data_IF_975090916503
#
_entry.id   IF_975090916503
#
_cell.length_a   1.000
_cell.length_b   1.000
_cell.length_c   1.000
_cell.angle_alpha   90.00
_cell.angle_beta   90.00
_cell.angle_gamma   90.00
#
_symmetry.space_group_name_H-M   'P 1'
#
loop_
_entity.id
_entity.type
_entity.pdbx_description
1 polymer ?
#
# COMPACT_ATOMS: atom_id res chain seq x y z
N UNK A 1 -65.25 16.38 66.54
CA UNK A 1 -65.27 15.48 65.97
C UNK A 1 -63.59 15.10 65.19
N UNK A 2 -62.83 14.33 65.07
CA UNK A 2 -61.90 14.00 64.38
C UNK A 2 -60.65 15.70 64.05
N UNK A 3 -59.97 15.78 65.08
CA UNK A 3 -58.26 15.14 64.69
C UNK A 3 -58.11 14.38 63.95
N UNK A 4 -57.69 14.38 62.58
CA UNK A 4 -56.89 13.47 61.91
C UNK A 4 -55.36 14.23 61.33
N UNK A 5 -54.83 14.95 61.66
CA UNK A 5 -53.76 15.27 61.53
C UNK A 5 -52.40 14.07 62.22
N UNK A 6 -51.69 14.23 61.28
CA UNK A 6 -50.35 13.51 61.61
C UNK A 6 -50.34 11.64 62.00
N UNK A 7 -51.13 10.84 62.08
CA UNK A 7 -50.65 9.62 62.11
C UNK A 7 -50.39 8.93 60.50
N UNK A 8 -49.87 9.79 59.15
CA UNK A 8 -49.51 8.89 58.42
C UNK A 8 -47.88 8.91 58.02
N UNK A 9 -46.82 9.22 59.15
CA UNK A 9 -45.74 9.88 58.99
C UNK A 9 -45.07 8.71 59.61
N UNK A 10 -45.13 7.52 60.04
CA UNK A 10 -45.02 6.41 60.56
C UNK A 10 -44.57 5.15 59.99
N UNK A 11 -43.70 5.14 58.79
CA UNK A 11 -43.14 4.11 58.61
C UNK A 11 -41.29 4.69 58.14
N UNK A 12 -40.92 5.88 59.43
CA UNK A 12 -39.84 6.89 58.71
C UNK A 12 -38.60 5.71 58.90
N UNK A 13 -38.57 4.36 59.15
CA UNK A 13 -37.23 3.50 59.12
C UNK A 13 -37.68 2.80 58.41
N UNK A 14 -38.44 2.35 57.61
CA UNK A 14 -38.68 1.58 56.30
C UNK A 14 -38.01 2.39 54.75
N UNK A 15 -38.68 4.10 55.05
CA UNK A 15 -38.85 4.74 54.27
C UNK A 15 -37.16 5.12 53.70
N UNK A 16 -36.66 5.58 55.43
CA UNK A 16 -35.22 5.68 55.20
C UNK A 16 -34.23 4.58 54.75
N UNK A 17 -34.31 3.34 55.46
CA UNK A 17 -33.55 2.15 54.69
C UNK A 17 -33.99 1.91 53.17
N UNK A 18 -35.20 2.14 52.36
CA UNK A 18 -35.35 2.64 51.54
C UNK A 18 -34.48 3.19 50.28
N UNK A 19 -34.76 4.00 50.74
CA UNK A 19 -33.83 5.54 50.20
C UNK A 19 -32.46 5.07 50.64
N UNK A 20 -31.79 4.65 51.26
CA UNK A 20 -30.10 4.13 51.58
C UNK A 20 -29.96 3.21 50.71
N UNK A 21 -31.20 1.97 50.73
CA UNK A 21 -30.78 1.19 49.68
C UNK A 21 -31.08 1.14 48.53
N UNK A 22 -31.36 2.27 47.96
CA UNK A 22 -31.76 2.71 46.19
C UNK A 22 -30.62 3.29 46.50
N UNK A 23 -29.54 4.30 46.72
CA UNK A 23 -28.79 4.89 46.92
C UNK A 23 -27.38 4.08 47.00
N UNK A 24 -26.94 3.01 47.86
CA UNK A 24 -25.83 2.41 47.50
C UNK A 24 -26.45 1.18 46.27
N UNK A 25 -27.60 0.82 45.78
CA UNK A 25 -27.51 0.34 44.22
C UNK A 25 -27.07 1.49 43.56
N UNK A 26 -27.54 2.31 43.26
CA UNK A 26 -27.38 3.47 42.32
C UNK A 26 -25.63 3.91 42.33
N UNK A 27 -25.31 3.78 43.57
CA UNK A 27 -23.84 3.77 43.65
C UNK A 27 -22.89 2.65 43.12
N UNK A 28 -23.25 1.25 43.04
CA UNK A 28 -23.11 0.28 42.65
C UNK A 28 -22.92 0.20 41.45
N UNK A 29 -24.09 0.79 40.53
CA UNK A 29 -24.44 0.75 38.93
C UNK A 29 -23.48 2.05 38.45
N UNK A 30 -23.36 3.02 39.40
CA UNK A 30 -22.51 4.28 38.62
C UNK A 30 -21.09 3.77 38.71
N UNK A 31 -20.58 2.98 39.79
CA UNK A 31 -19.13 2.69 39.83
C UNK A 31 -18.78 1.41 39.22
N UNK A 32 -19.65 0.29 38.73
CA UNK A 32 -19.53 -0.42 37.51
C UNK A 32 -19.56 -0.09 36.92
N UNK A 33 -20.71 1.20 35.65
CA UNK A 33 -20.45 1.69 34.46
C UNK A 33 -19.01 2.50 34.41
N UNK A 34 -18.52 3.24 35.72
CA UNK A 34 -17.14 4.48 35.87
C UNK A 34 -16.35 3.28 35.27
N UNK A 35 -16.19 1.66 36.16
CA UNK A 35 -15.41 0.94 35.54
C UNK A 35 -15.29 0.11 34.25
N UNK A 36 -16.14 0.43 33.61
CA UNK A 36 -16.65 -0.59 32.49
C UNK A 36 -15.49 0.52 31.38
N UNK A 37 -16.34 2.10 31.48
CA UNK A 37 -15.90 2.93 30.88
C UNK A 37 -14.59 3.23 30.88
N UNK A 38 -14.17 3.20 31.98
CA UNK A 38 -12.33 3.36 32.17
C UNK A 38 -11.72 2.69 31.78
N UNK A 39 -11.45 1.27 31.81
CA UNK A 39 -10.66 0.14 31.90
C UNK A 39 -11.23 -0.81 30.55
N UNK A 40 -12.28 -1.10 30.15
CA UNK A 40 -13.35 -1.98 29.12
C UNK A 40 -13.13 -1.36 27.73
N UNK A 41 -13.39 -0.62 27.58
CA UNK A 41 -13.80 0.59 26.70
C UNK A 41 -12.61 0.89 25.75
N UNK A 42 -11.58 1.16 26.37
CA UNK A 42 -9.96 0.92 25.73
C UNK A 42 -9.63 -0.23 24.91
N UNK A 43 -9.63 -1.04 25.52
CA UNK A 43 -9.13 -2.54 25.32
C UNK A 43 -10.36 -2.73 23.86
N UNK A 44 -11.51 -2.55 24.47
CA UNK A 44 -12.20 -2.99 23.30
C UNK A 44 -12.34 -2.37 21.79
N UNK A 45 -11.63 -1.15 22.30
CA UNK A 45 -11.83 -0.13 20.73
C UNK A 45 -10.25 -0.38 20.06
N UNK A 46 -9.43 -0.57 21.04
CA UNK A 46 -8.38 -1.14 20.40
C UNK A 46 -8.41 -2.59 19.46
N UNK A 47 -9.04 -3.73 19.91
CA UNK A 47 -9.41 -4.23 19.38
C UNK A 47 -10.45 -4.59 18.12
N UNK A 48 -11.52 -3.71 18.11
CA UNK A 48 -11.63 -2.91 16.99
C UNK A 48 -10.99 -2.23 16.01
N UNK A 49 -10.11 -1.59 16.25
CA UNK A 49 -8.82 -0.68 15.39
C UNK A 49 -8.25 -1.89 14.72
N UNK A 50 -7.89 -2.31 15.57
CA UNK A 50 -6.62 -3.40 15.11
C UNK A 50 -7.29 -4.85 13.64
N UNK A 51 -8.89 -4.95 14.58
CA UNK A 51 -9.80 -6.29 13.24
C UNK A 51 -9.83 -5.22 12.07
N UNK A 52 -10.07 -4.00 12.15
CA UNK A 52 -10.52 -2.71 10.70
C UNK A 52 -9.44 -3.07 10.23
N UNK A 53 -8.14 -2.28 10.87
CA UNK A 53 -6.54 -2.79 10.14
C UNK A 53 -6.28 -3.94 9.28
N UNK A 54 -6.39 -5.32 9.55
CA UNK A 54 -6.30 -6.30 8.88
C UNK A 54 -7.30 -6.40 8.07
N UNK A 55 -8.77 -5.69 7.93
CA UNK A 55 -9.31 -5.55 6.84
C UNK A 55 -8.82 -4.98 5.44
N UNK A 56 -8.56 -3.80 5.93
CA UNK A 56 -8.14 -2.95 5.14
C UNK A 56 -6.76 -3.78 4.63
N UNK A 57 -5.74 -3.92 5.34
CA UNK A 57 -4.99 -5.09 4.68
C UNK A 57 -4.93 -6.00 3.71
N UNK A 58 -6.14 -6.66 3.63
CA UNK A 58 -6.62 -7.52 2.70
C UNK A 58 -7.53 -6.82 1.77
N UNK A 59 -8.19 -5.57 2.27
CA UNK A 59 -8.39 -4.81 0.32
C UNK A 59 -7.34 -4.23 -0.03
N UNK A 60 -6.08 -4.24 0.49
CA UNK A 60 -4.87 -3.47 -0.15
C UNK A 60 -4.55 -4.40 -0.83
N UNK A 61 -4.30 -5.41 -0.15
CA UNK A 61 -3.24 -6.60 -1.33
C UNK A 61 -4.33 -7.46 -2.18
N UNK A 62 -5.89 -7.06 -2.12
CA UNK A 62 -6.67 -7.73 -3.28
C UNK A 62 -6.37 -6.30 -4.21
N UNK A 63 -6.43 -5.03 -4.19
CA UNK A 63 -6.05 -4.25 -5.01
C UNK A 63 -5.29 -4.39 -5.98
N UNK A 64 -4.01 -4.62 -5.15
CA UNK A 64 -2.67 -5.08 -5.52
C UNK A 64 -2.51 -6.05 -6.52
N UNK A 65 -3.31 -7.32 -5.94
CA UNK A 65 -3.80 -8.63 -7.00
C UNK A 65 -4.45 -8.16 -8.58
N UNK A 66 -5.68 -7.45 -8.32
CA UNK A 66 -6.52 -6.90 -9.24
C UNK A 66 -5.23 -6.09 -10.28
N UNK A 67 -4.43 -5.11 -9.41
CA UNK A 67 -3.46 -4.53 -10.83
C UNK A 67 -2.66 -5.51 -11.63
N UNK A 68 -2.17 -6.77 -10.74
CA UNK A 68 -1.19 -7.39 -11.25
C UNK A 68 -2.10 -8.33 -12.26
N UNK A 69 -3.04 -8.63 -12.07
CA UNK A 69 -4.27 -9.53 -12.99
C UNK A 69 -4.54 -8.43 -13.91
N UNK A 70 -4.84 -7.16 -14.11
CA UNK A 70 -4.91 -6.49 -15.21
C UNK A 70 -3.23 -6.08 -15.63
N UNK A 71 -2.51 -6.08 -15.40
CA UNK A 71 -1.31 -6.22 -16.03
C UNK A 71 -0.80 -7.36 -16.93
N UNK A 72 -0.98 -8.36 -16.08
CA UNK A 72 -0.78 -9.73 -16.77
C UNK A 72 -1.73 -10.03 -18.15
N UNK A 73 -2.96 -9.52 -17.83
CA UNK A 73 -3.65 -9.33 -18.98
C UNK A 73 -3.93 -8.92 -20.09
N UNK A 74 -2.99 -7.51 -20.14
CA UNK A 74 -2.93 -6.39 -20.72
C UNK A 74 -1.35 -7.26 -21.43
N UNK A 75 -0.28 -7.83 -21.15
CA UNK A 75 0.96 -8.23 -21.54
C UNK A 75 0.14 -9.60 -22.82
N UNK A 76 -0.73 -10.35 -22.20
CA UNK A 76 -1.62 -11.39 -22.71
C UNK A 76 -2.27 -10.76 -24.26
N UNK A 77 -2.74 -9.62 -24.13
CA UNK A 77 -3.77 -9.35 -25.10
C UNK A 77 -3.67 -7.57 -25.14
N UNK A 78 -2.98 -7.15 -25.20
CA UNK A 78 -3.34 -5.65 -25.21
C UNK A 78 -4.43 -4.83 -25.77
N UNK A 79 -5.18 -5.46 -26.58
CA UNK A 79 -6.11 -4.85 -26.49
C UNK A 79 -7.70 -5.21 -25.98
N UNK A 80 -7.30 -5.95 -24.85
CA UNK A 80 -8.23 -6.27 -23.83
C UNK A 80 -8.62 -5.12 -23.01
N UNK A 81 -10.06 -5.32 -22.97
CA UNK A 81 -10.85 -4.31 -21.56
C UNK A 81 -11.24 -4.87 -20.63
N UNK A 82 -10.75 -4.85 -19.88
CA UNK A 82 -10.44 -6.04 -18.86
C UNK A 82 -11.27 -4.47 -17.52
N UNK A 83 -11.98 -4.96 -16.91
CA UNK A 83 -12.66 -3.58 -15.49
C UNK A 83 -12.73 -4.59 -14.34
N UNK A 84 -12.62 -3.99 -12.97
CA UNK A 84 -12.77 -4.40 -11.79
C UNK A 84 -12.88 -3.25 -10.80
N UNK A 85 -13.87 -3.68 -10.18
CA UNK A 85 -14.21 -2.76 -8.80
C UNK A 85 -13.65 -3.05 -7.74
N UNK A 86 -12.83 -2.32 -6.82
CA UNK A 86 -12.58 -2.58 -5.45
C UNK A 86 -12.77 -1.63 -4.36
N UNK A 87 -13.92 -2.42 -3.64
CA UNK A 87 -13.95 -1.76 -2.10
C UNK A 87 -13.13 -1.98 -1.21
N UNK A 88 -12.63 -0.69 -1.10
CA UNK A 88 -11.68 -0.45 0.18
C UNK A 88 -12.60 -0.15 1.66
N UNK A 89 -12.75 -0.89 2.30
CA UNK A 89 -13.60 -0.32 3.83
C UNK A 89 -12.09 1.07 4.28
N UNK A 90 -13.35 1.89 4.12
CA UNK A 90 -12.54 3.64 5.21
C UNK A 90 -12.92 3.35 6.53
N UNK A 91 -13.70 2.71 7.35
CA UNK A 91 -14.00 2.32 8.43
C UNK A 91 -14.60 1.63 9.08
N UNK A 92 -14.76 0.93 10.28
CA UNK A 92 -14.60 -0.20 10.75
C UNK A 92 -14.54 -0.26 12.43
N UNK A 93 -14.12 0.66 12.72
CA UNK A 93 -13.94 0.28 14.31
C UNK A 93 -15.08 0.70 14.78
N UNK A 94 -16.32 -0.40 14.96
CA UNK A 94 -17.26 -0.30 16.10
C UNK A 94 -17.20 -1.06 17.17
N UNK A 95 -17.45 -0.60 18.58
CA UNK A 95 -17.55 -0.77 19.38
C UNK A 95 -18.73 -1.16 20.09
N UNK A 96 -20.09 -2.38 20.42
CA UNK A 96 -21.41 -2.33 20.55
C UNK A 96 -21.57 -1.70 21.65
N UNK A 97 -22.97 -1.48 21.99
CA UNK A 97 -23.28 -0.60 23.08
C UNK A 97 -22.54 0.86 24.26
N UNK A 98 -21.83 1.07 23.09
CA UNK A 98 -20.80 2.56 23.77
C UNK A 98 -21.04 3.43 22.29
N UNK A 99 -21.64 4.62 22.40
CA UNK A 99 -21.21 5.56 21.74
C UNK A 99 -20.83 5.30 20.17
N UNK A 100 -21.73 5.50 18.92
CA UNK A 100 -21.20 4.67 17.52
C UNK A 100 -20.28 6.01 16.79
N UNK A 101 -19.19 5.96 17.38
CA UNK A 101 -18.27 6.71 16.68
C UNK A 101 -16.83 5.37 16.33
N UNK A 102 -17.69 5.36 14.82
CA UNK A 102 -16.79 4.13 13.57
C UNK A 102 -15.11 5.07 13.44
N UNK A 103 -14.24 5.04 13.57
CA UNK A 103 -12.79 5.37 13.35
C UNK A 103 -13.50 5.22 11.93
N UNK A 104 -12.38 5.93 10.81
CA UNK A 104 -12.99 5.98 9.91
C UNK A 104 -11.00 6.14 9.26
N UNK A 105 -10.81 6.30 7.94
CA UNK A 105 -9.70 6.93 7.03
C UNK A 105 -10.16 7.58 6.02
N UNK A 106 -8.78 8.20 5.48
CA UNK A 106 -8.70 8.64 4.25
C UNK A 106 -7.75 7.69 3.39
N UNK A 107 -8.54 7.53 2.11
CA UNK A 107 -7.99 7.22 1.24
C UNK A 107 -7.62 8.04 0.04
N UNK A 108 -5.95 8.26 -0.22
CA UNK A 108 -5.58 9.32 -1.14
C UNK A 108 -5.05 8.06 -2.63
N UNK A 109 -6.03 8.84 -3.64
CA UNK A 109 -5.65 8.39 -5.12
C UNK A 109 -4.66 9.42 -5.57
N UNK A 110 -3.18 8.68 -6.45
CA UNK A 110 -2.43 9.05 -6.94
C UNK A 110 -2.01 11.02 -6.51
N UNK A 111 -1.73 10.75 -5.13
CA UNK A 111 -1.37 11.88 -3.93
C UNK A 111 0.00 12.03 -3.51
N UNK A 112 0.29 10.86 -4.16
CA UNK A 112 1.95 10.41 -3.04
C UNK A 112 3.08 10.70 -4.31
N UNK A 113 4.36 11.02 -4.04
CA UNK A 113 5.33 10.46 -4.99
C UNK A 113 5.61 9.23 -5.52
N UNK A 114 5.65 9.16 -6.73
CA UNK A 114 5.38 7.61 -7.25
C UNK A 114 6.22 7.76 -8.93
N UNK A 115 7.33 7.13 -8.97
CA UNK A 115 7.78 7.53 -10.67
C UNK A 115 8.62 6.51 -10.18
N UNK A 116 9.18 5.90 -11.62
CA UNK A 116 10.17 4.92 -12.21
C UNK A 116 11.31 5.66 -13.28
N UNK A 117 12.53 5.50 -13.23
CA UNK A 117 13.18 6.13 -14.69
C UNK A 117 14.23 4.86 -14.72
N UNK A 118 14.34 4.33 -15.91
CA UNK A 118 15.06 3.22 -16.51
C UNK A 118 16.26 3.92 -17.59
N UNK A 119 17.61 3.79 -17.39
CA UNK A 119 18.11 4.21 -18.16
C UNK A 119 19.01 2.59 -18.60
N UNK A 120 19.29 2.47 -19.84
CA UNK A 120 19.90 1.27 -20.50
C UNK A 120 20.96 2.04 -20.95
N UNK A 121 22.35 1.37 -21.07
CA UNK A 121 23.79 1.84 -21.58
C UNK A 121 24.02 0.77 -22.60
N UNK A 122 24.02 0.68 -23.79
CA UNK A 122 24.32 -0.57 -24.57
C UNK A 122 25.56 -0.02 -25.79
N UNK A 123 26.06 -0.68 -26.46
CA UNK A 123 26.68 -0.81 -27.58
C UNK A 123 26.51 -0.03 -29.03
N UNK A 124 25.29 0.51 -28.84
CA UNK A 124 24.71 1.28 -29.88
C UNK A 124 24.45 2.74 -29.78
N UNK A 125 22.55 3.16 -29.34
CA UNK A 125 22.02 4.05 -29.11
C UNK A 125 21.90 4.51 -27.67
N UNK A 126 21.08 3.26 -26.87
CA UNK A 126 20.80 3.24 -25.32
C UNK A 126 19.45 3.50 -25.40
N UNK A 127 18.88 3.38 -23.89
CA UNK A 127 17.61 3.79 -24.15
C UNK A 127 17.06 4.71 -22.79
N UNK A 128 16.66 5.14 -23.03
CA UNK A 128 16.23 5.98 -21.35
C UNK A 128 14.09 6.03 -21.57
N UNK A 129 14.05 5.94 -20.66
CA UNK A 129 12.46 6.08 -20.45
C UNK A 129 11.68 7.54 -20.35
N UNK A 130 12.99 8.47 -20.54
CA UNK A 130 12.48 9.55 -20.49
C UNK A 130 11.08 10.10 -19.52
N UNK A 131 10.30 10.83 -19.80
CA UNK A 131 8.78 11.29 -18.98
C UNK A 131 7.76 9.94 -18.94
N UNK A 132 8.06 8.77 -19.74
CA UNK A 132 7.24 7.84 -19.64
C UNK A 132 6.75 7.34 -17.95
N UNK A 133 7.43 6.72 -17.58
CA UNK A 133 7.65 6.90 -16.46
C UNK A 133 7.83 7.45 -15.28
N UNK A 134 7.48 9.04 -15.64
CA UNK A 134 7.84 9.56 -14.23
C UNK A 134 6.68 10.10 -13.15
N UNK A 135 5.77 9.40 -13.61
CA UNK A 135 4.83 9.35 -12.34
C UNK A 135 3.34 7.88 -12.73
N UNK A 136 3.90 7.01 -11.96
CA UNK A 136 3.35 5.37 -12.06
C UNK A 136 1.94 5.56 -11.40
N UNK A 137 1.81 6.80 -10.23
CA UNK A 137 0.53 6.76 -9.74
C UNK A 137 0.97 6.12 -8.18
N UNK A 138 -0.28 6.01 -6.83
CA UNK A 138 -0.44 5.78 -6.33
C UNK A 138 -1.84 5.62 -5.56
N UNK A 139 -1.99 4.04 -4.32
CA UNK A 139 -2.84 4.29 -3.98
C UNK A 139 -2.64 4.58 -2.46
N UNK A 140 -2.75 5.14 -1.19
CA UNK A 140 -2.50 5.27 -0.20
C UNK A 140 -3.84 5.06 1.11
N UNK A 141 -3.68 4.32 1.54
CA UNK A 141 -4.32 4.22 3.04
C UNK A 141 -4.03 4.52 4.21
N UNK A 142 -4.73 5.93 4.84
CA UNK A 142 -4.13 6.56 6.21
C UNK A 142 -5.48 6.45 7.22
N UNK A 143 -5.52 5.34 8.16
CA UNK A 143 -6.16 5.21 9.20
C UNK A 143 -6.11 6.53 10.33
N UNK A 144 -7.38 6.84 10.77
CA UNK A 144 -7.67 8.09 12.07
C UNK A 144 -7.77 6.63 13.18
N UNK A 145 -6.68 5.87 13.27
CA UNK A 145 -7.26 5.56 15.15
C UNK A 145 -6.71 5.84 16.23
N UNK A 146 -6.93 6.07 17.12
CA UNK A 146 -7.18 6.29 18.70
C UNK A 146 -6.29 5.41 19.78
N UNK A 147 -6.52 4.41 19.44
CA UNK A 147 -6.43 3.36 20.19
C UNK A 147 -5.38 2.00 20.10
N UNK A 148 -4.87 2.53 18.41
CA UNK A 148 -4.10 1.15 17.94
C UNK A 148 -3.33 2.57 17.20
N UNK A 149 -2.38 1.04 16.97
CA UNK A 149 -1.09 1.64 15.75
C UNK A 149 -1.80 2.62 14.21
N UNK A 150 -1.01 4.04 13.78
CA UNK A 150 -1.17 4.37 12.77
C UNK A 150 -0.05 3.75 11.99
N UNK A 151 -0.55 2.23 10.97
CA UNK A 151 -0.02 2.41 10.01
C UNK A 151 -0.96 2.41 8.45
N UNK A 152 0.23 3.09 7.81
CA UNK A 152 -0.29 3.59 6.46
C UNK A 152 -0.22 2.31 5.60
N UNK A 153 -0.83 2.19 5.21
CA UNK A 153 -1.05 0.91 3.38
C UNK A 153 -0.37 2.32 1.83
N UNK A 154 0.40 1.55 1.29
CA UNK A 154 1.04 2.39 0.28
C UNK A 154 1.32 1.53 -0.65
N UNK A 155 0.05 1.32 -1.90
CA UNK A 155 0.50 0.98 -3.19
C UNK A 155 1.30 2.31 -3.94
N UNK A 156 2.50 1.35 -4.40
CA UNK A 156 3.35 2.70 -5.41
C UNK A 156 4.18 2.01 -6.42
N UNK A 157 4.55 2.22 -7.49
CA UNK A 157 5.19 1.21 -8.34
C UNK A 157 5.55 0.31 -8.44
N UNK A 158 4.25 0.06 -8.62
CA UNK A 158 3.72 -1.28 -7.92
C UNK A 158 3.94 -2.53 -7.36
N UNK A 159 4.54 -1.90 -6.36
CA UNK A 159 4.64 -2.31 -4.77
C UNK A 159 3.27 -1.65 -3.58
N UNK A 160 3.34 -3.16 -2.35
CA UNK A 160 2.22 -2.92 -1.52
C UNK A 160 3.44 -2.27 -0.61
N UNK A 161 3.16 -1.36 0.24
CA UNK A 161 4.22 -1.15 1.40
C UNK A 161 3.32 -0.58 2.51
N UNK A 162 4.27 -0.96 3.83
CA UNK A 162 3.29 -0.42 5.15
C UNK A 162 4.45 0.44 5.70
N UNK A 163 3.77 1.75 6.24
CA UNK A 163 4.68 2.80 6.69
C UNK A 163 4.32 2.90 7.94
N UNK A 164 5.36 3.13 8.74
CA UNK A 164 4.61 3.48 10.82
C UNK A 164 5.93 4.22 10.92
N UNK A 165 5.81 5.32 11.75
CA UNK A 165 6.73 5.95 12.52
C UNK A 165 8.31 6.29 11.86
N UNK A 166 8.27 6.97 10.51
CA UNK A 166 9.18 6.93 9.69
C UNK A 166 9.86 5.61 8.98
N UNK A 167 9.22 4.60 9.47
CA UNK A 167 10.08 2.99 8.67
C UNK A 167 8.89 2.28 7.96
N UNK A 168 9.70 1.75 6.66
CA UNK A 168 8.76 1.52 6.09
C UNK A 168 9.22 -0.09 5.35
N UNK A 169 8.32 -1.14 4.80
CA UNK A 169 8.38 -2.13 4.74
C UNK A 169 7.86 -2.62 3.73
N UNK A 170 8.18 -3.23 2.60
CA UNK A 170 7.85 -3.95 1.47
C UNK A 170 7.09 -5.55 2.01
N UNK A 171 5.51 -5.59 1.72
CA UNK A 171 4.65 -6.61 1.86
C UNK A 171 4.05 -7.16 0.65
N UNK A 172 3.99 -6.68 -0.35
CA UNK A 172 3.86 -7.33 -2.03
C UNK A 172 5.19 -6.86 -2.86
N UNK A 173 5.71 -7.61 -3.27
CA UNK A 173 6.67 -7.32 -4.42
C UNK A 173 6.12 -6.61 -5.49
N UNK A 174 6.80 -5.50 -5.91
CA UNK A 174 6.69 -5.00 -7.75
C UNK A 174 6.90 -6.11 -8.55
N UNK A 175 6.29 -6.25 -9.94
CA UNK A 175 6.78 -6.41 -11.12
C UNK A 175 8.52 -6.96 -11.38
N UNK A 176 9.35 -6.60 -10.95
CA UNK A 176 10.51 -6.82 -10.77
C UNK A 176 11.24 -7.33 -10.46
N UNK A 177 11.44 -8.47 -11.63
CA UNK A 177 12.16 -9.92 -11.66
C UNK A 177 13.76 -10.00 -11.77
N UNK A 178 14.62 -10.41 -11.19
CA UNK A 178 16.19 -10.41 -11.05
C UNK A 178 16.16 -12.37 -10.96
N UNK A 179 17.08 -12.25 -12.48
CA UNK A 179 16.98 -13.84 -12.27
C UNK A 179 18.50 -14.20 -12.76
N UNK A 180 19.23 -15.50 -12.20
CA UNK A 180 20.46 -15.61 -13.18
C UNK A 180 20.37 -16.28 -14.05
N UNK A 181 20.83 -15.74 -15.37
CA UNK A 181 20.77 -16.04 -16.89
C UNK A 181 21.30 -17.99 -16.98
N UNK A 182 21.08 -18.32 -17.93
CA UNK A 182 21.47 -19.86 -18.56
C UNK A 182 22.73 -19.88 -18.99
N UNK A 183 23.90 -18.69 -19.17
CA UNK A 183 24.80 -19.08 -19.73
C UNK A 183 25.66 -18.68 -18.85
N UNK A 184 27.22 -18.20 -19.27
CA UNK A 184 28.24 -17.77 -18.53
C UNK A 184 28.25 -16.54 -18.32
N UNK A 185 27.89 -16.08 -17.07
CA UNK A 185 28.04 -15.09 -16.45
C UNK A 185 27.29 -14.47 -16.79
N UNK A 186 25.02 -14.42 -17.05
CA UNK A 186 24.27 -13.96 -17.52
C UNK A 186 23.32 -13.45 -16.12
N UNK A 187 22.88 -12.07 -16.63
CA UNK A 187 21.84 -11.71 -15.34
C UNK A 187 20.26 -11.30 -16.78
N UNK A 188 19.34 -12.00 -16.21
CA UNK A 188 17.72 -11.48 -16.44
C UNK A 188 17.47 -10.76 -15.65
N UNK A 189 16.96 -9.21 -16.25
CA UNK A 189 16.27 -8.57 -15.39
C UNK A 189 15.55 -8.34 -16.10
N UNK A 190 14.02 -8.39 -15.65
CA UNK A 190 12.25 -7.93 -15.89
C UNK A 190 12.20 -6.94 -15.37
N UNK A 191 11.60 -5.86 -15.50
CA UNK A 191 10.74 -4.67 -15.07
C UNK A 191 9.42 -4.38 -15.96
N UNK A 192 8.25 -4.68 -15.24
CA UNK A 192 7.36 -4.65 -15.97
C UNK A 192 6.44 -3.35 -14.26
N UNK A 193 6.43 -2.32 -15.33
CA UNK A 193 6.24 -0.90 -14.46
C UNK A 193 4.48 -1.22 -14.66
N UNK A 194 4.01 -0.38 -13.90
CA UNK A 194 2.54 -0.18 -13.75
C UNK A 194 2.16 1.46 -13.63
N UNK A 195 1.60 2.03 -14.47
CA UNK A 195 1.21 3.44 -14.20
C UNK A 195 -0.34 3.57 -14.23
N UNK A 196 -0.64 4.10 -13.05
CA UNK A 196 -2.60 4.39 -12.58
C UNK A 196 -2.56 5.85 -13.22
N UNK A 197 -3.58 5.75 -14.05
CA UNK A 197 -4.00 7.12 -14.34
C UNK A 197 -4.91 7.52 -13.92
N UNK A 198 -5.61 8.16 -13.65
CA UNK A 198 -6.68 8.67 -13.13
C UNK A 198 -6.32 10.94 -12.30
N UNK A 199 -7.20 11.17 -11.84
CA UNK A 199 -7.70 11.96 -11.02
C UNK A 199 -6.70 11.91 -9.28
N UNK A 200 -6.25 13.17 -9.17
CA UNK A 200 -5.76 13.24 -7.96
C UNK A 200 -6.98 13.82 -6.77
N UNK A 201 -7.19 12.65 -6.05
CA UNK A 201 -8.12 13.01 -5.17
C UNK A 201 -8.02 12.24 -3.30
N UNK A 202 -8.73 12.45 -2.77
CA UNK A 202 -8.06 12.11 -1.09
C UNK A 202 -9.85 12.26 -0.35
N UNK A 203 -10.27 11.13 -0.23
CA UNK A 203 -11.51 10.44 0.60
C UNK A 203 -11.52 10.42 1.57
N UNK A 204 -12.00 10.86 2.25
CA UNK A 204 -11.74 10.46 3.97
C UNK A 204 -13.35 10.27 3.97
N UNK A 205 -13.53 8.86 4.62
CA UNK A 205 -14.88 8.22 5.15
C UNK A 205 -15.01 7.44 6.06
N UNK A 206 -15.88 6.65 6.47
CA UNK A 206 -15.98 6.09 7.67
C UNK A 206 -17.14 4.59 7.22
N UNK A 207 -17.01 4.66 5.82
CA UNK A 207 -17.70 3.54 5.20
C UNK A 207 -16.79 3.07 4.15
N UNK A 208 -17.72 2.21 3.03
CA UNK A 208 -16.82 1.62 2.07
C UNK A 208 -16.94 2.31 0.96
N UNK A 209 -15.49 2.39 0.18
CA UNK A 209 -15.43 3.32 -1.05
C UNK A 209 -15.05 2.50 -2.25
N UNK A 210 -15.21 2.63 -3.26
CA UNK A 210 -15.34 1.77 -3.85
C UNK A 210 -13.85 2.35 -5.60
N UNK A 211 -13.24 1.67 -5.74
CA UNK A 211 -12.39 1.90 -6.96
C UNK A 211 -12.34 1.71 -7.90
N UNK A 212 -12.70 1.77 -9.00
CA UNK A 212 -12.62 1.57 -10.44
C UNK A 212 -11.38 1.18 -11.43
N UNK A 213 -11.04 0.11 -11.81
CA UNK A 213 -9.16 -0.15 -12.51
C UNK A 213 -10.34 -0.53 -13.72
N UNK A 214 -9.35 0.01 -15.10
CA UNK A 214 -9.66 -0.22 -15.96
C UNK A 214 -8.70 -0.48 -16.93
N UNK A 215 -8.02 -1.59 -17.61
CA UNK A 215 -6.98 -1.78 -18.20
C UNK A 215 -7.23 -1.32 -19.55
N UNK A 216 -6.18 -0.57 -19.97
CA UNK A 216 -6.15 0.80 -20.89
C UNK A 216 -5.14 0.21 -22.79
N UNK A 217 -3.66 0.28 -21.64
CA UNK A 217 -3.03 -0.38 -23.43
C UNK A 217 -1.52 -0.88 -22.54
N UNK A 218 -0.76 -1.38 -23.33
CA UNK A 218 0.20 -2.44 -22.71
C UNK A 218 1.42 -1.73 -23.65
N UNK A 219 2.32 -1.02 -22.92
CA UNK A 219 3.56 -0.52 -24.15
C UNK A 219 5.02 -1.69 -23.89
N UNK A 220 5.90 -1.89 -24.52
CA UNK A 220 7.23 -2.50 -24.56
C UNK A 220 7.62 -1.20 -25.00
N UNK A 221 8.51 -0.49 -23.56
CA UNK A 221 9.89 0.00 -23.78
C UNK A 221 10.79 -0.32 -24.00
N UNK A 222 11.48 -1.18 -23.68
CA UNK A 222 12.76 -1.67 -23.85
C UNK A 222 12.68 -3.40 -24.03
N UNK A 223 13.58 -4.04 -25.23
CA UNK A 223 13.35 -5.50 -25.14
C UNK A 223 14.99 -5.83 -25.92
N UNK A 224 15.92 -6.12 -24.52
CA UNK A 224 17.10 -6.27 -25.25
C UNK A 224 17.58 -7.25 -26.36
N UNK A 225 16.50 -8.13 -27.04
CA UNK A 225 16.19 -9.09 -27.93
C UNK A 225 15.61 -8.38 -28.66
N UNK A 226 15.28 -6.94 -29.31
CA UNK A 226 15.38 -6.28 -30.47
C UNK A 226 16.35 -6.34 -31.07
N UNK A 227 16.08 -6.75 -32.66
CA UNK A 227 16.93 -6.32 -33.59
C UNK A 227 16.62 -4.73 -34.25
N UNK A 228 17.79 -3.74 -34.43
CA UNK A 228 17.73 -2.95 -35.02
C UNK A 228 18.62 -2.65 -36.28
N UNK A 229 17.94 -2.10 -37.47
CA UNK A 229 18.96 -1.92 -38.77
C UNK A 229 19.94 -0.64 -38.77
N UNK A 230 21.03 -0.96 -38.92
CA UNK A 230 21.44 0.21 -38.90
C UNK A 230 22.27 0.12 -40.85
N UNK A 231 21.94 0.83 -41.75
CA UNK A 231 21.81 0.36 -43.11
C UNK A 231 21.36 -0.86 -43.64
N UNK A 232 22.58 -1.95 -44.15
CA UNK A 232 21.93 -2.79 -44.55
C UNK A 232 22.42 -4.10 -43.76
N UNK A 233 22.51 -4.07 -42.40
CA UNK A 233 23.10 -4.78 -41.31
C UNK A 233 21.80 -4.77 -40.18
N UNK A 234 21.32 -6.46 -39.89
CA UNK A 234 20.52 -6.56 -38.43
C UNK A 234 21.30 -6.81 -37.58
N UNK A 235 21.31 -6.05 -36.82
CA UNK A 235 22.21 -5.88 -35.54
C UNK A 235 21.30 -6.20 -34.23
N UNK A 236 21.82 -6.64 -33.34
CA UNK A 236 21.49 -6.89 -31.75
C UNK A 236 21.99 -6.16 -30.87
N UNK A 237 21.64 -4.79 -29.91
CA UNK A 237 22.31 -4.28 -29.13
C UNK A 237 22.88 -5.23 -27.89
N UNK A 238 24.27 -5.09 -27.44
CA UNK A 238 24.73 -5.75 -25.80
C UNK A 238 24.52 -4.72 -24.77
N UNK A 239 23.38 -4.81 -23.96
CA UNK A 239 23.42 -4.06 -22.83
C UNK A 239 24.40 -4.29 -21.84
N UNK A 240 24.92 -2.81 -21.80
CA UNK A 240 26.45 -3.00 -20.70
C UNK A 240 26.01 -2.67 -19.11
N UNK A 241 24.97 -1.56 -18.88
CA UNK A 241 24.49 -1.61 -17.65
C UNK A 241 23.06 -1.12 -17.96
N UNK A 242 22.53 -1.46 -16.55
CA UNK A 242 21.31 -1.01 -16.42
C UNK A 242 21.17 -0.16 -15.42
N UNK A 243 20.39 1.19 -14.81
CA UNK A 243 19.71 1.76 -13.97
C UNK A 243 18.49 1.84 -13.81
N UNK A 244 17.95 1.45 -12.46
CA UNK A 244 16.51 1.67 -12.26
C UNK A 244 16.49 2.94 -11.28
N UNK A 245 16.35 3.75 -11.08
CA UNK A 245 15.58 4.89 -10.22
C UNK A 245 14.19 4.14 -9.88
N UNK A 246 14.07 4.53 -8.52
CA UNK A 246 12.64 4.80 -7.80
C UNK A 246 12.05 5.83 -6.91
N UNK A 247 11.16 6.62 -7.73
CA UNK A 247 11.01 7.97 -6.66
C UNK A 247 9.92 7.48 -6.07
N UNK A 248 10.14 7.74 -4.70
CA UNK A 248 9.38 7.09 -3.50
C UNK A 248 9.35 7.62 -2.21
N UNK A 249 8.75 8.30 -1.42
CA UNK A 249 9.07 8.82 0.22
C UNK A 249 9.55 7.52 0.95
N UNK A 250 8.71 6.30 0.49
CA UNK A 250 9.27 5.15 1.09
C UNK A 250 10.58 3.99 1.09
N UNK A 251 12.07 5.56 0.99
CA UNK A 251 12.95 4.19 0.45
C UNK A 251 14.01 3.40 1.38
N UNK A 252 13.57 3.33 2.50
CA UNK A 252 13.77 1.91 3.49
C UNK A 252 12.91 0.59 2.43
N UNK A 253 12.02 0.85 2.49
CA UNK A 253 11.81 -0.62 1.94
C UNK A 253 12.17 -0.95 0.33
N UNK A 254 12.35 0.02 -0.29
CA UNK A 254 12.97 0.31 -1.85
C UNK A 254 14.39 -0.61 -1.42
N UNK A 255 15.25 0.45 -0.67
CA UNK A 255 16.58 0.07 -0.47
C UNK A 255 16.57 -1.09 -0.45
N UNK A 256 16.10 -1.79 0.89
CA UNK A 256 16.10 -3.33 1.24
C UNK A 256 15.46 -4.40 0.51
N UNK A 257 14.55 -4.11 -0.26
CA UNK A 257 14.27 -5.19 -1.28
C UNK A 257 14.88 -5.07 -2.45
N UNK A 258 15.84 -4.35 -2.77
CA UNK A 258 16.57 -4.32 -4.02
C UNK A 258 18.19 -5.39 -3.35
N UNK A 259 18.71 -4.83 -2.13
CA UNK A 259 19.43 -5.82 -1.25
C UNK A 259 19.20 -7.42 -1.09
N UNK A 260 17.58 -7.27 -0.34
CA UNK A 260 17.26 -8.98 -0.72
C UNK A 260 17.12 -9.69 -2.10
N UNK A 261 16.86 -8.70 -3.23
CA UNK A 261 16.66 -9.20 -4.85
C UNK A 261 17.81 -9.61 -5.11
N UNK A 262 19.44 -8.82 -4.91
CA UNK A 262 20.65 -9.02 -5.66
C UNK A 262 21.17 -9.88 -4.57
N UNK A 263 20.63 -10.42 -3.03
CA UNK A 263 21.38 -11.18 -2.61
C UNK A 263 20.52 -13.00 -2.81
N UNK A 264 19.25 -12.84 -2.99
CA UNK A 264 18.83 -13.88 -3.38
C UNK A 264 19.59 -14.43 -4.76
N UNK A 265 20.21 -13.53 -5.95
CA UNK A 265 20.41 -13.82 -6.95
C UNK A 265 22.30 -13.73 -6.97
N UNK A 266 22.53 -14.24 -5.67
CA UNK A 266 24.12 -14.12 -4.97
C UNK A 266 25.14 -12.99 -5.74
N UNK A 267 24.29 -12.19 -6.51
CA UNK A 267 25.10 -10.57 -6.70
C UNK A 267 25.69 -9.87 -5.43
N UNK A 268 26.69 -9.03 -5.74
CA UNK A 268 27.87 -8.57 -4.62
C UNK A 268 27.51 -7.07 -5.07
N UNK A 269 27.48 -6.07 -4.30
CA UNK A 269 27.52 -4.95 -3.70
C UNK A 269 28.78 -4.19 -4.05
N UNK A 270 28.61 -3.51 -4.59
CA UNK A 270 30.47 -2.61 -5.17
C UNK A 270 30.89 -3.09 -6.64
N UNK A 271 30.77 -4.48 -6.96
CA UNK A 271 30.97 -5.34 -7.99
C UNK A 271 30.19 -5.90 -9.08
N UNK A 272 29.16 -6.58 -8.73
CA UNK A 272 27.54 -6.34 -9.82
C UNK A 272 26.61 -5.66 -9.73
N UNK A 273 26.76 -5.21 -8.39
CA UNK A 273 25.40 -4.01 -8.37
C UNK A 273 26.36 -2.67 -7.48
N UNK A 274 25.61 -1.65 -7.90
CA UNK A 274 25.43 -0.38 -6.83
C UNK A 274 24.01 0.05 -6.21
N UNK A 275 23.88 0.56 -5.12
CA UNK A 275 22.61 0.88 -4.74
C UNK A 275 22.84 2.04 -4.00
N UNK A 276 22.18 3.54 -4.48
CA UNK A 276 22.25 4.51 -4.16
C UNK A 276 20.85 5.04 -3.26
N UNK A 277 20.34 5.22 -2.29
CA UNK A 277 19.74 6.22 -1.56
C UNK A 277 19.94 7.61 -1.36
N UNK A 278 19.27 7.87 -2.05
CA UNK A 278 18.26 9.87 -1.62
C UNK A 278 17.08 9.69 -1.15
N UNK A 279 16.87 10.79 -0.40
CA UNK A 279 15.69 11.24 0.52
C UNK A 279 14.53 10.56 -0.23
N UNK A 280 14.35 10.74 -1.45
CA UNK A 280 12.74 10.41 -2.42
C UNK A 280 13.08 9.52 -3.30
N UNK A 281 14.49 8.93 -3.74
CA UNK A 281 14.48 8.31 -4.59
C UNK A 281 15.72 6.97 -4.00
N UNK A 282 15.21 6.30 -4.55
CA UNK A 282 16.49 5.03 -4.92
C UNK A 282 16.70 4.52 -6.04
N UNK A 283 18.18 4.14 -6.15
CA UNK A 283 18.66 3.51 -7.77
C UNK A 283 19.65 2.25 -7.40
N UNK A 284 18.69 1.12 -8.05
CA UNK A 284 19.82 0.10 -7.99
C UNK A 284 20.58 -0.06 -9.61
N UNK A 285 21.77 -0.06 -9.35
CA UNK A 285 22.54 0.00 -11.07
C UNK A 285 23.02 -1.50 -11.37
N UNK A 286 23.24 -1.77 -12.06
CA UNK A 286 24.01 -2.95 -13.00
C UNK A 286 25.07 -2.29 -13.56
N UNK A 287 26.20 -2.05 -13.21
CA UNK A 287 27.48 -2.03 -13.82
C UNK A 287 28.20 -2.63 -15.05
N UNK A 288 28.78 -2.42 -15.54
CA UNK A 288 29.73 -3.31 -16.20
C UNK A 288 30.76 -3.89 -16.23
N UNK A 289 31.16 -4.04 -14.73
CA UNK A 289 31.99 -4.20 -14.36
C UNK A 289 32.53 -5.69 -14.19
N UNK A 290 32.21 -7.15 -14.76
CA UNK A 290 32.28 -7.94 -14.73
C UNK A 290 32.24 -8.84 -16.15
N UNK A 291 32.26 -8.24 -17.04
CA UNK A 291 31.76 -8.47 -18.51
C UNK A 291 30.45 -9.47 -18.53
N UNK A 292 30.09 -9.18 -17.66
CA UNK A 292 28.71 -10.34 -17.43
C UNK A 292 27.34 -9.60 -18.46
N UNK A 293 26.57 -10.24 -19.36
CA UNK A 293 25.76 -10.12 -20.36
C UNK A 293 24.33 -10.33 -19.68
N UNK A 294 24.12 -8.70 -19.74
CA UNK A 294 22.70 -8.20 -19.14
C UNK A 294 21.19 -8.83 -20.24
N UNK A 295 20.54 -9.60 -19.85
CA UNK A 295 19.62 -9.21 -20.66
C UNK A 295 18.34 -8.29 -19.84
N UNK A 296 17.83 -7.34 -20.66
CA UNK A 296 17.01 -6.76 -19.85
C UNK A 296 15.54 -6.15 -20.87
N UNK A 297 14.25 -6.45 -19.87
CA UNK A 297 13.49 -6.23 -20.20
C UNK A 297 12.21 -5.05 -19.64
N UNK A 298 11.68 -4.09 -20.08
CA UNK A 298 10.76 -3.39 -19.69
C UNK A 298 9.61 -2.83 -20.50
N UNK A 299 8.47 -3.43 -19.59
CA UNK A 299 7.25 -2.91 -20.13
C UNK A 299 6.34 -1.72 -18.79
N UNK A 300 5.48 -1.03 -19.91
CA UNK A 300 4.47 -0.56 -18.47
C UNK A 300 3.03 -0.85 -19.35
N UNK A 301 2.30 -1.35 -17.71
CA UNK A 301 1.17 -1.64 -18.03
C UNK A 301 0.02 -0.12 -17.63
N UNK A 302 -0.59 0.18 -18.69
CA UNK A 302 -1.20 1.40 -18.61
C UNK A 302 -2.76 0.98 -17.68
N UNK A 303 -3.09 1.26 -16.79
CA UNK A 303 -4.50 0.85 -16.06
C UNK A 303 -5.07 2.48 -15.33
N UNK A 304 -6.68 2.90 -15.89
CA UNK A 304 -6.93 3.91 -15.64
C UNK A 304 -7.55 3.31 -14.05
N UNK A 305 -7.22 4.67 -12.83
CA UNK A 305 -8.12 4.32 -12.31
C UNK A 305 -8.98 6.04 -12.03
N UNK A 306 -10.57 5.36 -10.89
CA UNK A 306 -11.60 5.99 -11.01
C UNK A 306 -11.84 5.68 -9.77
N UNK A 307 -12.34 6.67 -8.96
CA UNK A 307 -12.42 6.46 -7.25
C UNK A 307 -13.51 7.87 -7.20
N UNK A 308 -14.75 7.48 -6.41
CA UNK A 308 -15.81 8.14 -5.98
C UNK A 308 -16.77 8.29 -6.97
N UNK A 309 -17.17 6.40 -7.52
CA UNK A 309 -18.19 6.54 -8.31
C UNK A 309 -19.61 5.74 -7.53
#
# INVERSE_FOLDING_TARGET
MKTRGFEAFKKSESGIAAAVAAALLLGIIVAAMTTIQLHYVPVWKEDAEYAHMSDVWQDMTRFKSNVDILAAGLEMNPNARIVLNNPVQLGGADVPFIGGMKTGGTLAVNNDVSGMWIVVTDDQVGYNSNNTLSYTGSVSYHPTNIHYVDETYCYENGALIVARDNRSMMKLSPGIVLENGTGISSVNLSVRAVTLEGKRGVMASNTIEDIRLTSEDFVNLHDSDDLFTNGNETLKANVTSVNLTIYTENTEAWEKYFEDLAKENTLQKGTDYDLSTDPHMVTFSLPPKNNRTINFKAYNAMIKIESGI
#
